data_IF_018092461765
#
_entry.id   IF_018092461765
#
_cell.length_a   1.000
_cell.length_b   1.000
_cell.length_c   1.000
_cell.angle_alpha   90.00
_cell.angle_beta   90.00
_cell.angle_gamma   90.00
#
_symmetry.space_group_name_H-M   'P 1'
#
loop_
_entity.id
_entity.type
_entity.pdbx_description
1 polymer ?
#
# COMPACT_ATOMS: atom_id res chain seq x y z
N UNK A 1 6.93 22.99 -1.32
CA UNK A 1 7.39 22.02 -0.23
C UNK A 1 6.82 20.87 -0.29
N UNK A 2 7.29 19.94 -1.39
CA UNK A 2 7.17 18.74 -2.00
C UNK A 2 7.67 17.97 -0.87
N UNK A 3 7.52 16.59 -1.11
CA UNK A 3 8.38 14.92 -0.80
C UNK A 3 9.76 15.69 -0.66
N UNK A 4 10.86 15.75 -0.01
CA UNK A 4 11.68 16.12 -0.08
C UNK A 4 12.44 15.01 0.74
N UNK A 5 12.71 13.09 -0.32
CA UNK A 5 13.11 12.65 -0.01
C UNK A 5 14.69 12.63 0.08
N UNK A 6 15.03 12.56 1.67
CA UNK A 6 16.30 11.71 2.33
C UNK A 6 16.90 10.51 1.89
N UNK A 7 17.96 10.22 0.76
CA UNK A 7 18.21 9.20 -0.07
C UNK A 7 18.44 7.84 1.33
N UNK A 8 17.52 7.60 2.02
CA UNK A 8 17.46 5.95 2.35
C UNK A 8 17.01 5.66 1.15
N UNK A 9 17.63 4.42 0.31
CA UNK A 9 16.85 3.57 -0.49
C UNK A 9 15.41 2.72 -0.06
N UNK A 10 14.40 3.25 -0.62
CA UNK A 10 13.17 2.60 0.28
C UNK A 10 13.47 0.68 0.14
N UNK A 11 13.65 0.38 1.41
CA UNK A 11 14.08 -1.45 1.90
C UNK A 11 12.60 -2.00 0.71
N UNK A 12 13.30 -2.92 -0.12
CA UNK A 12 12.51 -3.69 -0.62
C UNK A 12 11.24 -4.22 0.35
N UNK A 13 9.99 -4.19 0.11
CA UNK A 13 8.86 -4.91 0.65
C UNK A 13 8.99 -5.72 1.61
N UNK A 14 9.05 -5.87 2.68
CA UNK A 14 9.08 -6.62 3.71
C UNK A 14 7.73 -7.37 3.64
N UNK A 15 7.46 -8.86 3.83
CA UNK A 15 6.80 -9.61 4.05
C UNK A 15 6.57 -10.20 5.42
N UNK A 16 5.69 -9.66 5.93
CA UNK A 16 5.43 -10.28 7.06
C UNK A 16 3.97 -11.46 7.26
N UNK A 17 4.51 -12.79 7.19
CA UNK A 17 3.95 -13.94 6.91
C UNK A 17 3.24 -14.32 8.48
N UNK A 18 1.70 -14.24 8.73
CA UNK A 18 1.28 -14.47 9.95
C UNK A 18 1.24 -16.02 9.88
N UNK A 19 1.80 -16.51 9.33
CA UNK A 19 1.54 -18.13 9.29
C UNK A 19 2.51 -18.90 9.71
N UNK A 20 3.48 -19.60 11.07
CA UNK A 20 4.21 -20.38 10.96
C UNK A 20 4.70 -21.62 10.73
N UNK A 21 3.42 -21.81 9.82
CA UNK A 21 3.22 -22.95 9.09
C UNK A 21 2.73 -23.34 7.77
N UNK A 22 3.91 -22.64 7.03
CA UNK A 22 3.60 -22.96 5.77
C UNK A 22 3.06 -22.31 4.81
N UNK A 23 3.07 -22.40 2.97
CA UNK A 23 2.60 -21.49 2.12
C UNK A 23 1.75 -22.50 2.54
N UNK A 24 0.14 -22.10 2.36
CA UNK A 24 -1.38 -22.09 1.81
C UNK A 24 -2.49 -22.38 2.40
N UNK A 25 -2.56 -21.49 3.27
CA UNK A 25 -3.92 -21.34 4.17
C UNK A 25 -4.47 -19.70 4.19
N UNK A 26 -3.71 -18.69 3.97
CA UNK A 26 -4.39 -17.60 3.99
C UNK A 26 -3.64 -16.80 3.03
N UNK A 27 -5.18 -15.83 2.55
CA UNK A 27 -5.26 -15.14 1.32
C UNK A 27 -4.48 -13.54 1.32
N UNK A 28 -3.61 -13.18 1.85
CA UNK A 28 -3.28 -12.19 2.38
C UNK A 28 -1.42 -11.99 2.38
N UNK A 29 -1.47 -10.67 2.27
CA UNK A 29 0.06 -10.11 2.08
C UNK A 29 0.33 -8.77 3.35
N UNK A 30 0.80 -9.18 4.23
CA UNK A 30 1.71 -7.89 4.17
C UNK A 30 2.61 -7.13 4.40
N UNK A 31 2.54 -6.00 3.81
CA UNK A 31 3.64 -5.26 2.91
C UNK A 31 3.87 -3.74 4.03
N UNK A 32 5.18 -3.59 4.20
CA UNK A 32 5.47 -2.43 4.80
C UNK A 32 6.69 -1.89 4.00
N UNK A 33 6.66 -0.74 4.13
CA UNK A 33 7.38 0.62 3.28
C UNK A 33 7.89 1.73 4.17
N UNK A 34 9.35 1.77 4.73
CA UNK A 34 9.88 2.84 5.55
C UNK A 34 10.12 3.58 4.52
N UNK A 35 9.60 4.80 4.84
CA UNK A 35 10.35 6.45 4.25
C UNK A 35 10.80 7.47 4.95
N UNK A 36 12.04 8.23 4.70
CA UNK A 36 11.83 8.98 4.99
C UNK A 36 11.82 10.52 4.92
N UNK A 37 10.96 11.63 5.40
CA UNK A 37 11.06 13.01 4.91
C UNK A 37 11.85 14.01 5.72
N UNK A 38 12.23 14.74 4.84
CA UNK A 38 13.14 15.80 5.28
C UNK A 38 12.74 16.53 6.18
N UNK A 39 11.55 17.27 6.23
CA UNK A 39 10.56 18.05 6.79
C UNK A 39 9.03 17.58 6.65
N UNK A 40 8.33 18.19 7.60
CA UNK A 40 6.77 17.47 7.64
C UNK A 40 6.40 18.09 5.87
N UNK A 41 5.44 17.05 5.16
CA UNK A 41 5.12 17.94 4.58
C UNK A 41 4.20 18.91 4.63
N UNK A 42 4.59 19.91 3.89
CA UNK A 42 3.32 21.33 3.31
C UNK A 42 2.38 20.65 2.33
N UNK A 43 1.33 21.81 2.00
CA UNK A 43 0.21 21.63 0.76
C UNK A 43 -0.78 20.84 1.44
N UNK A 44 -2.04 20.52 0.48
CA UNK A 44 -3.39 20.33 0.74
C UNK A 44 -3.94 18.64 0.49
N UNK A 45 -2.86 18.18 -0.36
CA UNK A 45 -3.20 17.49 -1.58
C UNK A 45 -2.11 16.39 -1.10
N UNK A 46 -2.55 14.69 -1.01
CA UNK A 46 -1.83 13.56 -0.85
C UNK A 46 -3.02 12.83 -1.17
N UNK A 47 -2.49 11.67 -2.50
CA UNK A 47 -3.01 10.60 -3.24
C UNK A 47 -2.18 9.31 -2.89
N UNK A 48 -3.28 8.08 -2.86
CA UNK A 48 -2.15 6.84 -2.37
C UNK A 48 -3.25 6.59 -3.73
N UNK A 49 -1.96 6.21 -4.73
CA UNK A 49 -2.09 5.61 -6.14
C UNK A 49 -1.67 4.27 -5.83
N UNK A 50 -2.79 2.90 -6.20
CA UNK A 50 -2.42 1.33 -6.14
C UNK A 50 -2.73 1.11 -7.42
N UNK A 51 -2.03 -0.09 -7.21
CA UNK A 51 -2.02 -1.35 -8.68
C UNK A 51 -2.20 -2.59 -7.55
N UNK A 52 -3.17 -3.36 -8.12
CA UNK A 52 -3.96 -4.10 -7.12
C UNK A 52 -4.71 -5.69 -7.75
N UNK A 53 -5.12 -6.50 -7.30
CA UNK A 53 -5.77 -7.63 -7.92
C UNK A 53 -7.07 -7.53 -7.04
N UNK A 54 -7.18 -7.41 -5.91
CA UNK A 54 -8.95 -8.02 -5.04
C UNK A 54 -9.37 -7.00 -4.32
N UNK A 55 -8.45 -7.12 -3.54
CA UNK A 55 -8.85 -5.88 -2.21
C UNK A 55 -7.35 -5.62 -1.26
N UNK A 56 -7.70 -4.08 -0.91
CA UNK A 56 -6.61 -3.98 0.34
C UNK A 56 -7.23 -3.30 1.58
N UNK A 57 -6.21 -3.06 2.31
CA UNK A 57 -6.51 -1.82 3.64
C UNK A 57 -5.16 -1.37 3.78
N UNK A 58 -4.68 -0.01 3.18
CA UNK A 58 -3.35 0.51 3.32
C UNK A 58 -4.14 1.65 5.02
N UNK A 59 -2.68 1.37 5.60
CA UNK A 59 -1.94 2.31 6.54
C UNK A 59 -1.07 3.30 6.19
N UNK A 60 -1.57 4.24 7.45
CA UNK A 60 0.41 5.11 7.21
C UNK A 60 0.46 5.69 8.91
N UNK A 61 1.54 5.24 9.24
CA UNK A 61 1.70 5.42 10.27
C UNK A 61 0.85 4.77 11.12
N UNK A 62 0.22 3.47 10.75
CA UNK A 62 -0.69 2.71 12.17
C UNK A 62 -2.07 2.89 11.76
N UNK A 63 -2.00 3.99 10.86
CA UNK A 63 -3.74 4.82 11.04
C UNK A 63 -4.15 4.28 9.57
N UNK A 64 -5.53 3.50 9.39
CA UNK A 64 -6.18 3.62 7.94
C UNK A 64 -6.36 4.51 7.48
N UNK A 65 -6.17 4.81 5.97
CA UNK A 65 -6.22 6.05 4.90
C UNK A 65 -6.69 5.67 3.79
N UNK A 66 -6.38 3.99 3.11
CA UNK A 66 -7.84 3.73 2.31
C UNK A 66 -8.21 2.40 2.31
N UNK A 67 -9.19 2.04 1.95
CA UNK A 67 -9.35 0.43 1.39
C UNK A 67 -10.03 0.32 0.10
N UNK A 68 -10.47 -0.97 -0.20
CA UNK A 68 -11.47 -1.28 -1.34
C UNK A 68 -11.63 -2.72 -1.06
N UNK A 69 -12.74 -2.92 -1.48
CA UNK A 69 -12.90 -4.50 -0.91
C UNK A 69 -13.04 -5.24 -0.17
N UNK A 70 -13.35 -4.60 0.92
CA UNK A 70 -12.90 -5.39 1.95
C UNK A 70 -14.28 -4.11 3.51
N UNK A 71 -14.99 -4.86 4.05
CA UNK A 71 -16.15 -4.51 5.10
C UNK A 71 -15.75 -5.03 6.94
N UNK A 72 -15.63 -3.90 7.22
CA UNK A 72 -15.24 -4.32 9.34
C UNK A 72 -13.78 -4.39 9.12
N UNK A 73 -13.43 -5.05 10.16
CA UNK A 73 -12.21 -4.86 10.75
C UNK A 73 -11.02 -6.16 10.01
N UNK A 74 -10.11 -5.87 9.21
CA UNK A 74 -9.46 -6.71 8.62
C UNK A 74 -8.49 -7.68 9.96
N UNK A 75 -8.80 -9.27 10.08
CA UNK A 75 -7.74 -9.96 10.90
C UNK A 75 -6.97 -10.56 9.91
N UNK A 76 -5.71 -11.14 10.18
CA UNK A 76 -4.68 -11.36 9.51
C UNK A 76 -4.90 -12.51 8.24
N UNK A 77 -6.33 -13.61 8.27
CA UNK A 77 -6.75 -14.15 7.67
C UNK A 77 -7.83 -13.26 6.78
N UNK A 78 -8.01 -12.34 6.94
CA UNK A 78 -9.09 -11.76 5.98
C UNK A 78 -9.32 -12.07 4.50
N UNK A 79 -10.60 -12.45 4.08
CA UNK A 79 -10.59 -12.24 2.60
C UNK A 79 -10.69 -10.92 1.86
N UNK A 80 -10.49 -10.54 0.31
CA UNK A 80 -11.41 -9.74 -0.09
C UNK A 80 -12.86 -10.39 0.18
N UNK A 81 -13.81 -8.63 -0.26
CA UNK A 81 -15.23 -8.85 -0.64
C UNK A 81 -15.39 -9.03 -1.93
N UNK A 82 -14.36 -8.78 -2.80
CA UNK A 82 -14.84 -8.66 -4.61
C UNK A 82 -13.21 -8.64 -5.15
N UNK A 83 -13.56 -9.12 -6.05
CA UNK A 83 -12.43 -9.01 -7.34
C UNK A 83 -11.97 -7.80 -8.23
N UNK A 84 -11.33 -7.35 -8.40
CA UNK A 84 -10.76 -6.50 -8.67
C UNK A 84 -9.95 -6.84 -10.59
N UNK A 85 -10.59 -6.47 -11.66
CA UNK A 85 -10.07 -6.48 -13.00
C UNK A 85 -8.54 -5.33 -13.22
N UNK A 86 -8.79 -4.56 -12.21
CA UNK A 86 -7.57 -3.37 -12.27
C UNK A 86 -5.93 -3.57 -12.29
N UNK A 87 -5.93 -4.97 -12.07
CA UNK A 87 -4.50 -5.41 -11.94
C UNK A 87 -3.56 -4.38 -12.59
N UNK A 88 -3.97 -3.53 -14.20
CA UNK A 88 -3.28 -2.98 -14.64
C UNK A 88 -3.06 -1.75 -14.89
N UNK A 89 -3.53 -0.90 -14.26
CA UNK A 89 -3.69 0.21 -13.72
C UNK A 89 -3.83 1.17 -12.31
N UNK A 90 -2.97 2.34 -12.67
CA UNK A 90 -3.58 2.87 -10.92
C UNK A 90 -4.38 3.46 -10.84
N UNK A 91 -5.25 3.15 -9.37
CA UNK A 91 -6.18 3.64 -9.21
C UNK A 91 -6.20 4.54 -8.09
N UNK A 92 -6.53 5.73 -8.58
CA UNK A 92 -6.00 7.26 -7.12
C UNK A 92 -7.03 7.04 -6.22
N UNK A 93 -6.66 7.02 -4.77
CA UNK A 93 -7.34 7.39 -3.80
C UNK A 93 -6.83 8.44 -2.95
N UNK A 94 -7.87 9.50 -2.67
CA UNK A 94 -7.67 10.54 -1.94
C UNK A 94 -7.21 10.25 -0.76
N UNK A 95 -6.06 10.56 0.05
CA UNK A 95 -5.74 10.55 1.14
C UNK A 95 -5.42 11.59 2.10
N UNK A 96 -5.59 13.16 1.29
CA UNK A 96 -5.48 14.28 1.90
C UNK A 96 -6.14 14.65 2.81
N UNK A 97 -7.30 13.82 3.80
CA UNK A 97 -7.39 14.04 5.46
C UNK A 97 -6.42 13.91 6.08
N UNK A 98 -5.84 12.73 5.22
CA UNK A 98 -4.70 12.14 6.73
C UNK A 98 -3.05 12.79 6.20
N UNK A 99 -2.77 13.19 5.79
CA UNK A 99 -1.78 14.50 5.35
C UNK A 99 -0.68 14.62 6.66
N UNK A 100 -1.57 15.33 7.99
CA UNK A 100 -1.24 15.49 9.26
C UNK A 100 -0.48 13.96 9.85
N UNK A 101 -0.71 12.81 9.35
CA UNK A 101 -0.35 11.56 9.71
C UNK A 101 1.69 11.25 9.49
N UNK A 102 1.48 12.38 8.92
CA UNK A 102 3.29 12.46 7.73
C UNK A 102 3.91 13.31 8.76
N UNK A 103 5.27 12.72 9.24
CA UNK A 103 6.07 13.55 9.93
C UNK A 103 7.11 13.54 9.28
N UNK A 104 8.00 14.42 9.82
CA UNK A 104 9.90 14.90 9.38
C UNK A 104 10.47 13.38 10.15
N UNK A 105 11.45 12.70 9.61
CA UNK A 105 12.25 11.53 9.57
C UNK A 105 10.92 10.47 8.97
N UNK A 106 10.99 9.22 10.31
CA UNK A 106 10.98 8.20 9.37
C UNK A 106 9.40 8.03 9.47
N UNK A 107 8.20 7.17 8.09
CA UNK A 107 6.96 7.10 8.44
C UNK A 107 6.94 6.07 7.75
N UNK A 108 5.63 5.38 7.74
CA UNK A 108 5.53 3.69 7.60
C UNK A 108 4.40 3.81 6.70
N UNK A 109 4.14 3.36 5.17
CA UNK A 109 3.23 2.98 4.45
C UNK A 109 2.89 1.41 4.66
N UNK A 110 1.83 0.72 4.94
CA UNK A 110 1.17 -0.26 5.21
C UNK A 110 0.81 -0.88 4.45
N UNK A 111 0.33 -1.83 3.72
CA UNK A 111 -0.90 -2.71 2.57
C UNK A 111 -0.65 -4.13 3.58
N UNK A 112 -2.42 -4.32 3.57
CA UNK A 112 -3.16 -5.38 3.71
C UNK A 112 -3.46 -6.23 2.30
N UNK A 113 -2.68 -6.59 1.89
CA UNK A 113 -3.32 -6.98 0.50
C UNK A 113 -4.19 -8.35 0.60
N UNK A 114 -5.64 -8.41 0.35
CA UNK A 114 -6.12 -9.44 0.23
C UNK A 114 -7.07 -9.94 -0.74
N UNK A 115 -6.83 -11.34 -1.36
CA UNK A 115 -7.39 -12.04 -1.96
C UNK A 115 -8.54 -12.69 -1.94
N UNK A 116 -9.51 -13.03 -2.73
CA UNK A 116 -11.07 -13.61 -2.39
C UNK A 116 -10.73 -14.97 -2.41
N UNK A 117 -9.42 -15.41 -3.69
CA UNK A 117 -9.52 -16.87 -3.73
C UNK A 117 -7.77 -17.87 -3.18
N UNK A 118 -8.19 -18.53 -2.33
CA UNK A 118 -6.88 -19.16 -1.93
C UNK A 118 -5.87 -20.01 -2.93
N UNK A 119 -6.11 -20.24 -4.08
CA UNK A 119 -6.07 -20.66 -5.14
C UNK A 119 -5.90 -19.88 -6.48
N UNK A 120 -6.04 -18.82 -6.74
CA UNK A 120 -5.79 -17.85 -7.50
C UNK A 120 -4.35 -17.12 -7.28
N UNK A 121 -3.49 -17.77 -8.50
CA UNK A 121 -2.56 -17.26 -9.40
C UNK A 121 -1.80 -16.05 -8.82
N UNK A 122 -1.65 -15.54 -8.70
CA UNK A 122 -1.20 -14.24 -8.73
C UNK A 122 -1.52 -12.88 -7.92
N UNK A 123 -1.04 -12.50 -7.09
CA UNK A 123 -1.50 -11.19 -6.32
C UNK A 123 -0.81 -9.65 -6.51
N UNK A 124 -0.52 -9.16 -7.19
CA UNK A 124 -0.29 -7.64 -7.63
C UNK A 124 -0.33 -6.29 -6.32
N UNK A 125 0.59 -6.02 -5.93
CA UNK A 125 0.41 -4.99 -4.87
C UNK A 125 1.58 -3.65 -5.02
N UNK A 126 1.06 -2.93 -5.44
CA UNK A 126 1.84 -1.47 -6.15
C UNK A 126 1.50 -0.29 -5.67
N UNK A 127 1.88 -0.34 -4.42
CA UNK A 127 1.59 1.73 -4.02
C UNK A 127 2.05 2.63 -4.28
N UNK A 128 2.14 3.42 -4.66
CA UNK A 128 2.81 4.84 -5.10
C UNK A 128 2.29 5.78 -4.41
N UNK A 129 2.62 6.66 -3.60
CA UNK A 129 2.32 7.71 -2.78
C UNK A 129 2.66 9.87 -3.25
N UNK A 130 1.70 10.51 -3.71
CA UNK A 130 2.24 11.35 -4.70
C UNK A 130 1.59 12.54 -3.75
N UNK A 131 2.69 13.58 -3.77
CA UNK A 131 1.52 14.88 -3.18
C UNK A 131 1.65 16.09 -4.23
N UNK A 132 0.59 16.56 -3.87
CA UNK A 132 -0.10 17.79 -4.79
C UNK A 132 -0.91 17.14 -5.69
N UNK A 133 -1.17 17.72 -6.99
CA UNK A 133 -2.10 17.90 -7.68
C UNK A 133 -1.06 17.07 -8.87
N UNK A 134 -1.47 15.60 -9.43
CA UNK A 134 -1.26 14.83 -10.21
C UNK A 134 -0.67 15.58 -11.95
N UNK A 135 -0.16 15.89 -12.36
CA UNK A 135 0.21 16.63 -13.46
C UNK A 135 2.48 17.04 -13.46
N UNK A 136 2.74 16.77 -14.82
CA UNK A 136 4.15 16.75 -15.40
C UNK A 136 4.79 17.13 -14.35
N UNK A 137 5.21 16.95 -13.09
CA UNK A 137 6.42 17.46 -12.21
C UNK A 137 5.81 17.44 -10.12
N UNK A 138 4.97 16.44 -10.50
CA UNK A 138 4.56 16.29 -9.15
C UNK A 138 5.76 15.37 -8.47
N UNK A 139 5.70 15.38 -7.09
CA UNK A 139 6.39 14.57 -6.12
C UNK A 139 5.97 13.10 -5.97
N UNK A 140 6.34 12.21 -5.95
CA UNK A 140 5.83 10.83 -5.82
C UNK A 140 6.80 9.91 -5.32
N UNK A 141 6.29 9.11 -4.19
CA UNK A 141 7.08 8.21 -3.99
C UNK A 141 6.93 6.36 -4.39
N UNK A 142 8.13 5.73 -4.69
CA UNK A 142 7.19 4.57 -5.40
C UNK A 142 7.53 2.86 -4.68
N UNK A 143 6.94 2.31 -4.25
CA UNK A 143 7.73 1.69 -2.88
C UNK A 143 7.52 0.62 -3.80
N UNK A 144 7.55 0.17 -5.44
CA UNK A 144 7.95 -1.33 -6.04
C UNK A 144 6.83 -1.54 -6.19
N UNK A 145 7.05 -2.70 -6.82
CA UNK A 145 5.90 -3.82 -7.22
C UNK A 145 6.34 -5.30 -6.64
N UNK A 146 4.93 -5.69 -5.79
CA UNK A 146 5.27 -6.90 -5.66
C UNK A 146 4.01 -7.76 -6.07
N UNK A 147 4.53 -9.39 -6.76
CA UNK A 147 4.25 -9.90 -7.44
C UNK A 147 4.11 -11.20 -6.72
N UNK A 148 3.15 -11.81 -6.00
CA UNK A 148 3.05 -13.11 -5.61
C UNK A 148 2.13 -14.26 -6.44
N UNK A 149 3.25 -15.49 -6.59
CA UNK A 149 2.49 -16.35 -7.70
C UNK A 149 1.95 -17.53 -6.23
N UNK A 150 1.31 -17.49 -5.56
CA UNK A 150 1.25 -18.97 -4.33
C UNK A 150 1.46 -20.33 -5.73
N UNK A 151 2.48 -20.87 -5.40
CA UNK A 151 2.62 -22.20 -6.62
C UNK A 151 0.78 -23.02 -6.75
N UNK A 152 0.53 -22.96 -7.42
CA UNK A 152 -0.51 -23.89 -7.45
C UNK A 152 -0.71 -25.47 -7.41
#
# INVERSE_FOLDING_TARGET
IGLDLLSSAIPAPQRIDTNGDGFNENDTVYIRYAFDLAESPGGDNLTLQMRFDDGFVAYLNGVEVARTNFTGTPDWNSESDGISAEASSFVSFDISPHLGLLQAGTNVLAIHGLNQDPTSSDMILQPRLVQGEIVAGSTSLEFGEFDYNPAS
#
